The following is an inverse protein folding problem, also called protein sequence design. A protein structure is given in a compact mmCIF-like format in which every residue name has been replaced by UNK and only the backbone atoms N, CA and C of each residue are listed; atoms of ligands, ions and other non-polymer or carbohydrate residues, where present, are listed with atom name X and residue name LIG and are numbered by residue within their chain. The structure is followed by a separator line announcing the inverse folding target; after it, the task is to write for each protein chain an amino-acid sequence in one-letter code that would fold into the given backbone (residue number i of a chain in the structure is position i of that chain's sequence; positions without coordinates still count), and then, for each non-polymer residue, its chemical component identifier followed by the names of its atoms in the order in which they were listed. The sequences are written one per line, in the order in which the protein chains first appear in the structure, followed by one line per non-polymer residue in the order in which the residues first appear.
data_IF_391553589931
#
_entry.id   IF_391553589931
#
_cell.length_a   1.000
_cell.length_b   1.000
_cell.length_c   1.000
_cell.angle_alpha   90.00
_cell.angle_beta   90.00
_cell.angle_gamma   90.00
#
_symmetry.space_group_name_H-M   'P 1'
#
loop_
_entity.id
_entity.type
_entity.pdbx_description
1 polymer ?
#
# COMPACT_ATOMS: atom_id res chain seq x y z
N UNK A 1 12.77 22.47 4.33
CA UNK A 1 11.68 22.20 3.12
C UNK A 1 10.76 21.77 4.49
N UNK A 2 9.26 21.89 4.18
CA UNK A 2 8.57 21.37 4.59
C UNK A 2 7.60 20.37 3.82
N UNK A 3 7.54 18.82 4.39
CA UNK A 3 6.87 18.17 3.32
C UNK A 3 5.36 17.57 4.29
N UNK A 4 4.73 17.57 3.60
CA UNK A 4 3.67 16.59 4.00
C UNK A 4 3.35 14.94 3.33
N UNK A 5 4.04 14.14 4.58
CA UNK A 5 3.75 12.56 3.70
C UNK A 5 1.87 12.04 4.14
N UNK A 6 1.41 12.39 3.12
CA UNK A 6 0.09 11.54 3.41
C UNK A 6 -0.37 10.12 3.21
N UNK A 7 -1.31 9.35 4.07
CA UNK A 7 -1.16 7.98 3.67
C UNK A 7 -2.88 7.43 4.03
N UNK A 8 -3.04 6.41 2.96
CA UNK A 8 -4.54 5.84 3.27
C UNK A 8 -4.77 5.12 4.23
N UNK A 9 -5.28 5.08 4.77
CA UNK A 9 -5.25 4.26 6.10
C UNK A 9 -6.56 3.33 6.01
N UNK A 10 -6.71 3.09 4.84
CA UNK A 10 -7.73 1.92 4.54
C UNK A 10 -7.12 0.39 4.61
N UNK A 11 -6.82 0.00 5.15
CA UNK A 11 -5.90 -1.49 5.55
C UNK A 11 -4.65 -1.31 5.66
N UNK A 12 -3.94 -2.36 6.75
CA UNK A 12 -2.71 -2.13 7.51
C UNK A 12 -1.47 -2.27 6.35
N UNK A 13 -1.48 -2.41 5.42
CA UNK A 13 -0.21 -2.30 4.17
C UNK A 13 0.50 -0.66 4.17
N UNK A 14 -0.13 -0.07 4.15
CA UNK A 14 0.00 1.19 3.82
C UNK A 14 0.77 1.82 4.99
N UNK A 15 0.63 1.57 5.98
CA UNK A 15 0.56 2.25 7.55
C UNK A 15 2.36 1.23 7.69
N UNK A 16 2.41 0.04 7.51
CA UNK A 16 3.67 -0.93 7.75
C UNK A 16 4.76 0.10 6.75
N UNK A 17 4.46 0.43 5.58
CA UNK A 17 5.10 0.90 5.04
C UNK A 17 5.90 2.33 5.21
N UNK A 18 4.49 3.22 5.63
CA UNK A 18 5.13 4.41 6.00
C UNK A 18 5.94 4.08 7.33
N UNK A 19 6.24 3.08 8.98
CA UNK A 19 6.88 2.69 9.41
C UNK A 19 8.43 2.73 8.98
N UNK A 20 8.61 2.46 7.75
CA UNK A 20 10.19 3.02 7.17
C UNK A 20 10.03 4.09 6.70
N UNK A 21 9.49 4.22 6.24
CA UNK A 21 9.48 5.41 4.94
C UNK A 21 9.17 7.24 6.22
N UNK A 22 8.56 6.99 6.87
CA UNK A 22 8.55 8.33 7.77
C UNK A 22 10.22 8.66 8.51
N UNK A 23 10.61 7.69 9.06
CA UNK A 23 12.19 8.16 9.99
C UNK A 23 13.28 8.25 9.10
N UNK A 24 13.04 8.05 7.92
CA UNK A 24 13.72 7.99 6.46
C UNK A 24 13.77 9.74 6.32
N UNK A 25 12.06 10.37 5.88
CA UNK A 25 11.87 11.58 5.60
C UNK A 25 12.38 12.39 6.38
N UNK A 26 11.89 12.05 8.28
CA UNK A 26 12.56 12.88 9.59
C UNK A 26 14.37 13.38 9.04
N UNK A 27 14.97 12.05 8.63
CA UNK A 27 16.32 12.63 8.47
C UNK A 27 16.63 14.11 7.31
N UNK A 28 15.83 14.30 6.47
CA UNK A 28 16.36 14.94 5.42
C UNK A 28 15.28 16.64 5.49
N UNK A 29 13.84 15.96 6.02
CA UNK A 29 13.05 17.51 5.80
C UNK A 29 11.99 17.87 7.13
N UNK A 30 11.48 18.36 6.98
CA UNK A 30 10.28 18.79 8.23
C UNK A 30 9.34 17.98 7.80
N UNK A 31 9.29 16.81 8.67
CA UNK A 31 7.82 15.96 7.42
C UNK A 31 6.61 16.19 8.35
N UNK A 32 5.75 15.99 8.05
CA UNK A 32 4.05 16.12 8.65
C UNK A 32 3.57 15.18 8.10
N UNK A 33 3.05 14.56 9.29
CA UNK A 33 2.41 13.11 8.56
C UNK A 33 0.97 13.65 8.06
N UNK A 34 -0.60 13.03 7.60
CA UNK A 34 -1.53 12.36 7.51
C UNK A 34 -2.16 11.58 7.49
N UNK A 35 -3.12 10.84 7.77
CA UNK A 35 -3.46 9.65 7.73
C UNK A 35 -5.03 9.97 7.67
N UNK A 36 -5.62 9.31 6.40
CA UNK A 36 -7.14 9.32 5.84
C UNK A 36 -7.82 7.32 5.58
N UNK A 37 -8.64 7.63 6.44
CA UNK A 37 -9.98 6.76 6.50
C UNK A 37 -9.63 5.90 7.91
N UNK A 38 -10.35 4.88 8.43
CA UNK A 38 -10.26 4.58 9.98
C UNK A 38 -10.69 2.88 9.98
N UNK A 39 -9.95 2.66 8.98
CA UNK A 39 -10.34 0.82 8.60
C UNK A 39 -8.66 -0.08 9.70
N UNK A 40 -7.38 0.94 9.63
CA UNK A 40 -6.06 0.23 10.16
C UNK A 40 -6.45 -0.49 11.58
N UNK A 41 -5.89 -1.39 11.67
CA UNK A 41 -5.91 -2.28 13.01
C UNK A 41 -4.39 -1.75 13.80
N UNK A 42 -3.36 -1.47 13.29
CA UNK A 42 -1.78 -1.01 13.43
C UNK A 42 -1.74 0.25 14.42
N UNK A 43 -1.54 -0.28 15.48
CA UNK A 43 -0.73 2.02 16.04
C UNK A 43 0.47 1.83 15.35
N UNK A 44 0.26 2.86 14.75
CA UNK A 44 2.03 3.46 14.20
C UNK A 44 2.63 3.97 15.17
N UNK A 45 3.90 3.52 14.72
CA UNK A 45 5.16 3.57 15.68
C UNK A 45 5.76 5.47 15.40
N UNK A 46 4.87 6.29 15.01
CA UNK A 46 5.18 7.30 14.57
C UNK A 46 4.20 8.43 14.70
N UNK A 47 4.36 9.67 15.19
CA UNK A 47 3.29 10.46 15.14
C UNK A 47 2.42 10.95 13.87
N UNK A 48 1.11 10.93 14.21
CA UNK A 48 -0.13 11.36 13.30
C UNK A 48 -0.66 13.02 13.35
N UNK A 49 -0.15 13.69 12.57
CA UNK A 49 -0.57 15.15 12.39
C UNK A 49 -1.59 15.40 12.56
N UNK A 50 -2.53 15.16 11.06
CA UNK A 50 -3.81 15.19 10.67
C UNK A 50 -4.35 13.51 10.47
N UNK A 51 -5.42 13.44 11.16
CA UNK A 51 -6.10 12.73 10.62
C UNK A 51 -7.58 13.04 10.05
N UNK A 52 -7.67 12.56 8.70
CA UNK A 52 -9.19 13.01 8.08
C UNK A 52 -10.12 11.76 7.87
N UNK A 53 -11.42 11.88 7.64
CA UNK A 53 -11.86 10.48 6.78
C UNK A 53 -11.88 10.13 5.58
N UNK A 54 -11.75 11.03 5.16
CA UNK A 54 -11.30 10.44 3.32
C UNK A 54 -12.62 9.50 3.03
N UNK A 55 -12.50 8.60 1.92
CA UNK A 55 -12.90 7.81 1.38
C UNK A 55 -12.46 6.69 1.62
N UNK A 56 -13.07 5.67 2.25
CA UNK A 56 -13.50 4.71 2.81
C UNK A 56 -13.86 3.69 1.79
N UNK A 57 -13.06 2.35 1.15
CA UNK A 57 -13.94 1.25 0.86
C UNK A 57 -14.41 0.13 1.38
N UNK A 58 -15.77 -0.06 1.63
CA UNK A 58 -16.60 -1.01 2.60
C UNK A 58 -16.81 -2.26 1.84
N UNK A 59 -16.08 -3.25 2.63
CA UNK A 59 -15.87 -4.76 1.90
C UNK A 59 -17.31 -5.24 2.76
N UNK A 60 -18.05 -6.26 1.90
CA UNK A 60 -18.74 -6.77 2.83
C UNK A 60 -18.90 -8.28 3.16
N UNK A 61 -19.10 -8.95 4.03
CA UNK A 61 -19.10 -10.09 4.61
C UNK A 61 -18.43 -11.13 4.21
N UNK A 62 -18.71 -11.85 2.75
CA UNK A 62 -17.87 -12.25 1.84
C UNK A 62 -16.70 -11.84 0.71
N UNK A 63 -16.22 -10.67 1.41
CA UNK A 63 -14.62 -10.15 0.40
C UNK A 63 -15.13 -9.85 -0.39
N UNK A 64 -16.37 -9.54 -0.75
CA UNK A 64 -16.97 -8.16 -1.78
C UNK A 64 -16.84 -7.21 -1.53
N UNK A 65 -16.35 -5.99 -2.13
CA UNK A 65 -15.99 -4.71 -2.10
C UNK A 65 -17.72 -4.60 -2.57
N UNK A 66 -18.61 -3.62 -1.33
CA UNK A 66 -19.76 -3.36 -1.80
C UNK A 66 -19.72 -1.73 -2.21
N UNK A 67 -19.31 -1.17 -3.61
CA UNK A 67 -19.39 0.16 -4.00
C UNK A 67 -20.38 0.87 -3.76
N UNK A 68 -21.75 0.35 -3.60
CA UNK A 68 -22.99 1.28 -3.58
C UNK A 68 -22.97 1.67 -2.09
N UNK A 69 -22.43 0.71 -1.18
CA UNK A 69 -22.54 0.91 0.24
C UNK A 69 -21.52 2.11 0.26
N UNK A 70 -20.30 1.84 -0.49
CA UNK A 70 -18.92 2.87 -0.09
C UNK A 70 -19.49 4.11 -0.21
N UNK A 71 -20.35 4.23 -1.84
CA UNK A 71 -20.84 5.26 -1.86
C UNK A 71 -21.19 6.03 -1.00
N UNK A 72 -22.61 5.44 -0.79
CA UNK A 72 -23.58 5.87 0.21
C UNK A 72 -22.97 6.71 1.81
N UNK A 73 -22.51 5.19 2.57
CA UNK A 73 -21.04 5.81 3.56
C UNK A 73 -20.33 6.77 3.77
N UNK A 74 -19.44 7.02 2.04
CA UNK A 74 -18.55 8.08 2.16
C UNK A 74 -18.92 9.56 1.87
N UNK A 75 -20.12 10.13 3.09
CA UNK A 75 -20.60 11.57 2.86
C UNK A 75 -19.72 12.19 1.95
N UNK A 76 -19.92 12.58 0.62
CA UNK A 76 -19.00 12.94 -0.14
C UNK A 76 -19.03 14.72 -0.11
N UNK A 77 -20.03 15.12 0.61
CA UNK A 77 -19.80 16.50 0.93
C UNK A 77 -18.80 16.73 2.07
N UNK A 78 -18.53 15.96 3.25
CA UNK A 78 -17.41 16.32 4.20
C UNK A 78 -16.22 15.62 3.22
N UNK A 79 -16.17 14.80 2.49
CA UNK A 79 -14.70 14.99 1.35
C UNK A 79 -14.61 15.91 0.80
N UNK A 80 -15.34 16.81 0.66
CA UNK A 80 -15.07 18.14 -0.51
C UNK A 80 -14.59 18.92 0.70
N UNK A 81 -15.17 19.40 1.49
CA UNK A 81 -14.91 20.09 2.36
C UNK A 81 -13.59 20.08 3.38
N UNK A 82 -13.08 18.55 3.66
CA UNK A 82 -11.79 17.96 3.95
C UNK A 82 -10.99 18.61 3.02
N UNK A 83 -10.73 18.66 1.97
CA UNK A 83 -9.90 18.89 0.26
C UNK A 83 -9.95 20.56 0.44
N UNK A 84 -11.14 21.37 0.83
CA UNK A 84 -11.18 22.66 0.74
C UNK A 84 -10.09 23.54 1.77
N UNK A 85 -10.29 22.56 3.21
CA UNK A 85 -10.24 23.05 4.37
C UNK A 85 -8.60 22.95 4.89
N UNK A 86 -8.47 21.60 4.11
CA UNK A 86 -6.95 21.46 4.34
C UNK A 86 -5.71 22.12 4.10
N UNK A 87 -4.76 22.98 4.84
CA UNK A 87 -3.81 23.87 5.16
C UNK A 87 -2.61 23.27 3.68
N UNK A 88 -3.00 22.90 2.90
CA UNK A 88 -2.15 22.02 1.98
C UNK A 88 -1.23 23.31 1.39
N UNK A 89 -1.13 24.19 1.30
CA UNK A 89 -0.30 25.37 1.07
C UNK A 89 0.70 26.31 2.00
N UNK A 90 0.72 25.33 3.40
CA UNK A 90 2.04 25.20 3.98
C UNK A 90 3.04 24.27 3.84
N UNK A 91 2.87 23.80 3.40
CA UNK A 91 3.60 22.21 2.68
C UNK A 91 4.82 22.51 0.81
N UNK A 92 5.90 22.55 1.19
CA UNK A 92 6.42 22.93 0.08
C UNK A 92 6.84 21.34 -1.21
N UNK A 93 6.08 20.42 -1.11
CA UNK A 93 5.65 19.21 -1.12
C UNK A 93 4.71 18.18 -0.61
N UNK A 94 3.79 17.72 -1.27
CA UNK A 94 3.60 16.33 -0.48
C UNK A 94 3.99 15.43 -1.33
N UNK A 95 4.06 14.00 -0.41
CA UNK A 95 4.07 12.85 -1.11
C UNK A 95 3.39 12.34 -0.15
N UNK A 96 2.47 11.37 -1.25
CA UNK A 96 1.20 11.11 -1.12
C UNK A 96 1.06 9.43 -1.31
N UNK A 97 1.10 8.85 -0.54
CA UNK A 97 0.94 7.00 -0.39
C UNK A 97 -0.50 6.57 -0.93
N UNK A 98 -1.16 7.01 -1.80
CA UNK A 98 -2.57 6.93 -2.31
C UNK A 98 -3.42 7.29 -1.67
N UNK A 99 -3.24 8.58 -1.04
CA UNK A 99 -4.25 9.14 -0.10
C UNK A 99 -4.81 10.60 -0.88
N UNK A 100 -6.18 10.55 -0.84
CA UNK A 100 -6.95 11.29 -2.00
C UNK A 100 -7.05 13.01 -1.22
N UNK A 101 -7.24 13.15 -0.12
CA UNK A 101 -7.44 14.24 0.26
C UNK A 101 -6.38 15.58 0.20
N UNK A 102 -5.01 14.93 0.76
CA UNK A 102 -3.76 15.61 0.09
C UNK A 102 -3.62 15.61 -1.35
N UNK A 103 -3.99 14.38 -2.09
CA UNK A 103 -3.46 14.96 -3.74
C UNK A 103 -4.56 15.71 -4.42
N UNK A 104 -6.07 15.19 -4.14
CA UNK A 104 -6.99 16.38 -4.62
C UNK A 104 -6.54 17.88 -3.75
N UNK A 105 -6.20 18.25 -2.97
CA UNK A 105 -5.96 19.64 -2.01
C UNK A 105 -5.12 20.07 -2.71
N UNK A 106 -3.77 19.05 -3.29
CA UNK A 106 -2.56 20.09 -3.89
C UNK A 106 -3.12 20.20 -5.33
N UNK A 107 -3.56 19.32 -5.64
CA UNK A 107 -4.06 19.62 -7.27
C UNK A 107 -5.10 20.74 -7.44
N UNK A 108 -5.43 20.98 -6.66
CA UNK A 108 -6.53 22.65 -6.20
C UNK A 108 -5.87 24.07 -6.12
N UNK A 109 -5.07 23.63 -4.87
CA UNK A 109 -3.67 25.00 -4.41
C UNK A 109 -2.35 24.88 -5.61
N UNK A 110 -2.63 24.21 -6.60
CA UNK A 110 -0.87 24.09 -6.91
C UNK A 110 -0.19 23.77 -6.41
N UNK A 111 -0.27 23.04 -5.30
CA UNK A 111 1.45 22.56 -4.42
C UNK A 111 1.64 21.54 -5.24
N UNK A 112 3.05 21.12 -5.58
CA UNK A 112 3.58 19.88 -5.79
C UNK A 112 3.42 18.61 -5.45
N UNK A 113 3.08 17.27 -6.00
CA UNK A 113 2.26 16.24 -5.39
C UNK A 113 2.72 14.97 -5.86
N UNK A 114 3.65 14.14 -5.50
CA UNK A 114 4.32 13.22 -5.92
C UNK A 114 3.32 11.75 -5.18
N UNK A 115 3.21 11.32 -6.01
CA UNK A 115 2.79 9.98 -5.77
C UNK A 115 3.52 8.96 -5.41
N UNK A 116 3.68 8.41 -4.08
CA UNK A 116 4.76 7.20 -3.98
C UNK A 116 3.88 5.81 -3.15
N UNK A 117 3.44 4.91 -4.26
CA UNK A 117 2.15 3.85 -3.85
C UNK A 117 2.56 2.80 -4.23
N UNK A 118 2.17 1.59 -4.01
CA UNK A 118 2.01 0.32 -4.72
C UNK A 118 1.01 0.54 -5.76
N UNK A 119 -0.04 1.47 -5.86
CA UNK A 119 -1.03 1.30 -6.84
C UNK A 119 -0.53 2.29 -7.83
N UNK A 120 0.61 3.30 -7.61
CA UNK A 120 1.37 3.88 -9.09
C UNK A 120 1.54 2.47 -9.83
N UNK A 121 2.49 1.80 -8.99
CA UNK A 121 2.55 0.55 -9.95
C UNK A 121 1.45 -0.20 -10.82
N UNK A 122 0.81 -0.37 -10.04
CA UNK A 122 -0.65 -1.31 -10.57
C UNK A 122 -0.78 -0.70 -11.96
N UNK A 123 -1.21 0.76 -11.61
CA UNK A 123 -1.69 1.09 -13.15
C UNK A 123 -0.82 1.51 -14.17
N UNK A 124 0.43 1.11 -13.87
CA UNK A 124 1.50 1.43 -14.98
C UNK A 124 1.02 0.26 -16.11
N UNK A 125 1.61 0.82 -17.24
CA UNK A 125 1.08 -0.01 -18.41
C UNK A 125 2.00 -0.94 -18.86
N UNK A 126 3.55 -1.20 -18.14
CA UNK A 126 4.27 -1.97 -18.33
C UNK A 126 4.35 -3.63 -16.73
N UNK A 127 3.37 -2.90 -15.69
CA UNK A 127 3.20 -4.02 -14.97
C UNK A 127 2.27 -5.12 -15.27
N UNK A 128 1.94 -6.45 -14.84
CA UNK A 128 1.07 -7.27 -15.33
C UNK A 128 -0.49 -6.91 -14.76
N UNK A 129 -1.29 -7.30 -15.63
CA UNK A 129 -2.87 -6.74 -15.11
C UNK A 129 -3.78 -8.10 -15.34
N UNK A 130 -4.95 -7.56 -14.67
CA UNK A 130 -5.84 -8.66 -14.77
C UNK A 130 -6.29 -8.50 -15.77
N UNK A 131 -6.98 -10.26 -16.39
CA UNK A 131 -7.68 -10.44 -17.45
C UNK A 131 -9.41 -9.89 -17.13
N UNK A 132 -9.57 -9.93 -15.88
CA UNK A 132 -10.60 -9.64 -15.22
C UNK A 132 -11.32 -8.17 -15.60
N UNK A 133 -12.60 -8.16 -16.46
CA UNK A 133 -12.79 -6.69 -16.82
C UNK A 133 -13.19 -6.08 -15.34
N UNK A 134 -12.61 -5.18 -14.38
CA UNK A 134 -13.50 -4.39 -13.64
C UNK A 134 -13.25 -2.82 -14.13
N UNK A 135 -13.89 -2.19 -14.70
CA UNK A 135 -13.35 -0.84 -15.40
C UNK A 135 -13.94 -0.05 -14.48
N UNK A 136 -14.66 -0.02 -13.27
CA UNK A 136 -14.95 1.15 -12.33
C UNK A 136 -13.48 1.20 -11.32
N UNK A 137 -13.24 -0.63 -11.37
CA UNK A 137 -12.00 -0.72 -10.33
C UNK A 137 -10.66 0.09 -10.98
N UNK A 138 -10.40 0.06 -12.41
CA UNK A 138 -9.51 0.57 -13.32
C UNK A 138 -9.26 2.41 -12.88
N UNK A 139 -10.83 2.54 -13.00
CA UNK A 139 -11.35 3.97 -13.02
C UNK A 139 -10.94 4.34 -11.94
N UNK A 140 -11.20 4.06 -10.74
CA UNK A 140 -11.14 4.11 -9.34
C UNK A 140 -9.54 4.58 -9.00
N UNK A 141 -8.92 3.51 -9.46
CA UNK A 141 -7.36 3.06 -9.40
C UNK A 141 -6.62 5.02 -10.34
N UNK A 142 -6.90 4.76 -11.14
CA UNK A 142 -6.66 6.15 -11.81
C UNK A 142 -7.00 7.44 -11.56
N UNK A 143 -8.20 7.72 -10.95
CA UNK A 143 -8.55 9.28 -10.33
C UNK A 143 -8.74 9.28 -8.97
N UNK A 144 -8.21 8.25 -8.00
CA UNK A 144 -8.29 8.06 -6.97
C UNK A 144 -7.59 9.54 -6.18
N UNK A 145 -6.26 9.77 -6.98
CA UNK A 145 -5.11 10.20 -6.18
C UNK A 145 -4.22 10.49 -7.38
N UNK A 146 -5.03 12.01 -7.88
CA UNK A 146 -4.62 13.01 -8.71
C UNK A 146 -2.87 13.26 -8.81
N UNK A 147 -2.57 13.00 -9.40
CA UNK A 147 -1.21 13.34 -9.19
C UNK A 147 -0.35 12.86 -10.27
N UNK A 148 0.91 14.24 -10.90
CA UNK A 148 1.72 14.33 -12.23
C UNK A 148 2.47 12.74 -12.49
N UNK A 149 3.59 13.20 -11.39
CA UNK A 149 4.67 12.31 -10.83
C UNK A 149 4.23 11.17 -10.55
N UNK A 150 4.26 9.57 -10.21
CA UNK A 150 4.45 8.83 -9.95
C UNK A 150 5.87 7.89 -10.06
N UNK A 151 5.43 7.16 -8.61
CA UNK A 151 6.49 6.29 -8.32
C UNK A 151 5.61 5.23 -7.50
N UNK A 152 6.25 4.11 -7.90
CA UNK A 152 5.54 2.36 -7.78
C UNK A 152 6.34 1.65 -7.20
N UNK A 153 5.94 0.28 -6.46
CA UNK A 153 6.41 -0.51 -5.62
C UNK A 153 5.57 -1.57 -5.95
N UNK A 154 6.52 -2.66 -7.12
CA UNK A 154 5.81 -3.92 -7.14
C UNK A 154 7.10 -4.71 -7.02
N UNK A 155 5.97 -6.34 -6.86
CA UNK A 155 7.43 -7.25 -6.71
C UNK A 155 8.33 -7.35 -7.65
N UNK A 156 8.26 -6.80 -8.62
CA UNK A 156 9.14 -6.64 -9.89
C UNK A 156 9.26 -5.03 -10.31
N UNK A 157 10.30 -4.74 -10.94
CA UNK A 157 10.90 -3.48 -11.18
C UNK A 157 10.63 -3.62 -13.04
N UNK A 158 9.32 -3.07 -13.33
CA UNK A 158 9.04 -2.91 -14.71
C UNK A 158 9.38 -1.74 -15.27
N UNK A 159 9.49 -0.64 -15.09
CA UNK A 159 10.10 0.23 -15.50
C UNK A 159 11.13 1.05 -14.55
N UNK A 160 11.92 2.08 -15.11
CA UNK A 160 12.14 3.25 -14.18
C UNK A 160 11.66 4.20 -12.94
N UNK A 161 10.39 4.03 -13.18
CA UNK A 161 9.22 4.48 -12.09
C UNK A 161 9.05 3.45 -10.68
N UNK A 162 8.82 2.26 -11.19
CA UNK A 162 8.74 1.45 -10.40
C UNK A 162 9.82 0.25 -9.53
N UNK A 163 9.91 0.43 -8.17
CA UNK A 163 10.99 -0.24 -7.29
C UNK A 163 10.23 -1.45 -6.91
N UNK A 164 11.37 -2.24 -6.25
CA UNK A 164 10.89 -3.00 -5.60
C UNK A 164 10.46 -2.57 -4.10
N UNK A 165 9.78 -3.78 -3.58
CA UNK A 165 9.18 -3.60 -2.06
C UNK A 165 9.60 -2.94 -0.70
N UNK A 166 9.27 -2.12 -0.12
CA UNK A 166 10.28 -1.66 0.82
C UNK A 166 9.74 -2.59 1.75
N UNK A 167 10.71 -3.53 2.51
CA UNK A 167 10.51 -4.72 3.84
C UNK A 167 10.76 -4.22 4.74
N UNK A 168 9.90 -4.13 5.63
CA UNK A 168 9.87 -3.54 7.20
C UNK A 168 11.48 -4.27 7.78
N UNK A 169 11.92 -3.27 8.22
CA UNK A 169 13.53 -3.84 9.31
C UNK A 169 13.29 -5.07 10.07
N UNK A 170 11.99 -5.03 11.04
CA UNK A 170 11.74 -5.84 11.86
C UNK A 170 11.43 -7.31 11.54
N UNK A 171 11.16 -7.06 9.38
CA UNK A 171 11.40 -8.08 8.87
C UNK A 171 12.65 -8.69 8.19
N UNK A 172 13.27 -7.91 7.69
CA UNK A 172 14.45 -7.92 7.15
C UNK A 172 15.78 -8.29 7.93
N UNK A 173 15.77 -8.08 9.44
CA UNK A 173 16.45 -8.27 10.27
C UNK A 173 16.22 -9.56 11.26
N UNK A 174 15.18 -10.48 10.61
CA UNK A 174 14.54 -11.42 11.68
C UNK A 174 15.29 -12.80 10.71
N UNK A 175 15.67 -13.07 12.19
CA UNK A 175 15.80 -15.11 11.97
C UNK A 175 15.06 -15.67 11.59
N UNK A 176 14.65 -16.31 10.45
CA UNK A 176 13.38 -17.27 10.38
C UNK A 176 13.48 -18.39 10.44
N UNK A 177 13.24 -19.10 11.68
CA UNK A 177 12.92 -20.54 12.18
C UNK A 177 11.51 -21.34 10.84
N UNK A 178 12.13 -22.43 10.70
CA UNK A 178 10.43 -23.26 10.42
C UNK A 178 9.99 -24.10 11.43
N UNK A 179 9.28 -23.70 12.28
CA UNK A 179 8.37 -24.57 13.34
C UNK A 179 7.29 -25.35 12.61
N UNK A 180 7.16 -25.76 11.60
CA UNK A 180 5.70 -26.46 10.85
C UNK A 180 4.79 -26.40 10.68
N UNK A 181 3.94 -24.54 11.50
CA UNK A 181 2.82 -24.33 11.08
C UNK A 181 2.76 -23.35 9.90
N UNK A 182 1.45 -23.24 9.05
CA UNK A 182 1.33 -22.08 8.44
C UNK A 182 0.63 -20.84 9.20
N UNK A 183 0.90 -19.48 9.09
CA UNK A 183 0.40 -18.74 8.79
C UNK A 183 -0.58 -17.97 8.19
N UNK A 184 -2.18 -17.58 8.42
CA UNK A 184 -3.10 -17.18 7.75
C UNK A 184 -3.39 -15.87 7.75
N UNK A 185 -3.84 -15.17 7.25
CA UNK A 185 -4.33 -13.59 7.33
C UNK A 185 -5.20 -13.80 6.34
N UNK A 186 -6.70 -13.40 6.44
CA UNK A 186 -7.72 -13.55 5.68
C UNK A 186 -8.44 -12.80 6.49
N UNK A 187 -8.75 -10.86 6.50
CA UNK A 187 -9.34 -10.68 7.21
C UNK A 187 -10.50 -10.43 7.01
N UNK A 188 -11.56 -10.88 5.72
CA UNK A 188 -12.38 -10.46 5.38
C UNK A 188 -13.12 -11.96 5.40
N UNK A 189 -12.49 -13.02 6.13
CA UNK A 189 -13.28 -13.95 6.32
C UNK A 189 -13.36 -14.25 7.73
N UNK A 190 -14.95 -14.76 8.02
CA UNK A 190 -15.70 -15.12 10.01
C UNK A 190 -14.58 -16.11 10.15
N UNK A 191 -14.12 -16.28 11.37
CA UNK A 191 -13.43 -17.70 12.05
C UNK A 191 -14.39 -18.81 11.72
N UNK A 192 -15.31 -19.05 11.67
CA UNK A 192 -15.90 -20.45 11.63
C UNK A 192 -15.81 -20.66 9.77
N UNK A 193 -15.82 -19.78 8.86
CA UNK A 193 -15.52 -20.24 7.99
C UNK A 193 -14.00 -20.70 7.66
N UNK A 194 -12.72 -20.12 8.40
CA UNK A 194 -11.71 -20.34 8.38
C UNK A 194 -11.64 -21.49 8.95
N UNK A 195 -12.41 -21.99 10.21
CA UNK A 195 -12.11 -23.38 11.14
C UNK A 195 -12.39 -24.32 10.23
N UNK A 196 -13.86 -24.36 9.44
CA UNK A 196 -14.84 -25.58 8.80
C UNK A 196 -13.63 -25.37 7.57
N UNK A 197 -12.73 -24.91 6.65
CA UNK A 197 -11.96 -24.85 5.99
C UNK A 197 -10.52 -25.34 5.62
N UNK A 198 -9.84 -24.69 6.85
CA UNK A 198 -8.70 -25.32 7.50
C UNK A 198 -8.56 -26.51 8.18
N UNK A 199 -9.34 -27.20 8.85
CA UNK A 199 -9.27 -28.32 9.75
C UNK A 199 -9.48 -28.77 8.93
N UNK A 200 -9.53 -29.15 7.10
CA UNK A 200 -9.25 -30.41 6.63
C UNK A 200 -7.99 -30.99 5.84
N UNK A 201 -6.87 -29.90 6.24
CA UNK A 201 -5.59 -30.19 6.06
C UNK A 201 -5.05 -30.48 7.17
N UNK A 202 -4.16 -31.59 7.03
CA UNK A 202 -3.49 -31.99 8.52
C UNK A 202 -2.08 -31.43 8.31
N UNK A 203 -2.06 -29.51 9.19
CA UNK A 203 -1.24 -28.95 8.98
C UNK A 203 -1.46 -28.05 9.99
N UNK A 204 -0.78 -27.68 11.23
CA UNK A 204 -1.05 -26.36 12.10
C UNK A 204 -1.23 -25.41 11.54
N UNK A 205 -2.34 -25.03 11.70
CA UNK A 205 -2.83 -23.49 11.47
C UNK A 205 -2.52 -22.00 12.01
N UNK A 206 -1.91 -21.21 12.05
CA UNK A 206 -2.06 -19.98 13.11
C UNK A 206 -2.85 -18.63 12.23
N UNK A 207 -4.20 -18.40 12.72
CA UNK A 207 -4.82 -17.77 12.30
C UNK A 207 -4.83 -16.40 12.96
N UNK A 208 -4.59 -15.15 12.58
CA UNK A 208 -4.84 -14.12 12.94
C UNK A 208 -5.87 -13.18 12.19
N UNK A 209 -7.00 -12.88 13.42
CA UNK A 209 -8.23 -13.33 12.81
C UNK A 209 -8.90 -11.76 13.92
N UNK A 210 -9.55 -10.24 13.18
CA UNK A 210 -10.05 -9.51 13.71
C UNK A 210 -11.12 -9.86 14.40
N UNK A 211 -12.01 -11.06 14.39
CA UNK A 211 -13.15 -11.26 15.10
C UNK A 211 -13.27 -12.28 16.22
N UNK A 212 -11.09 -12.65 16.67
CA UNK A 212 -11.06 -13.74 17.84
C UNK A 212 -10.40 -12.20 18.65
N UNK A 213 -11.62 -11.84 19.75
CA UNK A 213 -10.78 -11.07 20.95
C UNK A 213 -9.42 -12.04 21.63
N UNK A 214 -9.92 -13.08 22.00
CA UNK A 214 -9.23 -13.48 22.68
C UNK A 214 -8.48 -15.29 21.69
N UNK A 215 -7.56 -15.45 22.02
CA UNK A 215 -6.61 -17.12 21.63
C UNK A 215 -7.90 -18.56 21.95
N UNK A 216 -7.73 -18.67 21.07
CA UNK A 216 -8.27 -19.92 20.80
C UNK A 216 -7.97 -20.97 20.06
N UNK A 217 -8.59 -22.11 20.37
CA UNK A 217 -8.11 -22.96 19.46
C UNK A 217 -9.17 -23.94 18.69
N UNK A 218 -9.20 -24.84 17.63
CA UNK A 218 -10.07 -26.37 17.42
C UNK A 218 -9.54 -26.80 16.56
N UNK A 219 -9.25 -28.49 16.65
CA UNK A 219 -8.54 -28.88 16.19
C UNK A 219 -6.77 -28.74 15.77
N UNK A 220 -6.41 -28.63 14.47
CA UNK A 220 -5.48 -27.95 14.59
C UNK A 220 -5.52 -26.85 13.61
N UNK A 221 -6.08 -26.14 14.02
CA UNK A 221 -6.59 -24.73 14.01
C UNK A 221 -6.35 -23.69 15.08
N UNK A 222 -5.14 -22.76 15.52
CA UNK A 222 -5.16 -21.84 16.44
C UNK A 222 -5.61 -20.50 15.90
N UNK A 223 -6.54 -19.84 16.92
CA UNK A 223 -6.70 -18.80 16.45
C UNK A 223 -6.09 -17.38 17.24
N UNK A 224 -5.87 -16.52 16.86
CA UNK A 224 -5.74 -15.30 17.82
C UNK A 224 -5.48 -14.09 17.30
N UNK A 225 -5.95 -12.78 18.25
CA UNK A 225 -6.09 -11.77 18.02
C UNK A 225 -5.38 -11.46 17.06
N UNK A 226 -5.80 -9.74 16.46
CA UNK A 226 -5.08 -9.22 15.65
C UNK A 226 -3.71 -8.64 16.39
N UNK A 227 -2.70 -8.88 16.49
CA UNK A 227 -1.18 -8.02 17.77
C UNK A 227 0.01 -8.57 16.28
N UNK A 228 0.46 -6.85 16.59
CA UNK A 228 1.67 -7.22 15.53
C UNK A 228 3.55 -7.95 15.82
N UNK A 229 3.50 -7.62 17.10
CA UNK A 229 4.57 -8.84 17.92
C UNK A 229 3.90 -10.54 17.43
N UNK A 230 3.09 -10.68 18.24
CA UNK A 230 2.45 -12.01 18.08
C UNK A 230 2.38 -12.41 16.03
N UNK A 231 2.31 -11.61 15.63
CA UNK A 231 1.67 -12.16 13.86
C UNK A 231 3.40 -12.11 13.50
N UNK A 232 4.07 -10.85 13.89
CA UNK A 232 5.29 -11.11 13.72
C UNK A 232 6.11 -12.39 13.62
N UNK A 233 6.12 -13.00 14.35
CA UNK A 233 6.79 -13.71 15.47
C UNK A 233 6.39 -15.14 14.41
N UNK A 234 4.80 -15.46 14.54
CA UNK A 234 4.14 -16.47 13.25
C UNK A 234 4.82 -16.66 11.92
N UNK A 235 4.57 -15.32 11.55
CA UNK A 235 4.34 -15.49 10.24
C UNK A 235 6.29 -15.66 9.37
N UNK A 236 6.96 -14.89 10.97
CA UNK A 236 8.73 -15.22 10.48
C UNK A 236 9.23 -16.87 10.22
N UNK A 237 8.68 -17.03 11.31
CA UNK A 237 8.56 -18.95 11.85
C UNK A 237 7.56 -19.60 11.03
N UNK A 238 7.12 -19.32 9.97
CA UNK A 238 6.05 -20.41 9.63
C UNK A 238 6.52 -20.93 8.49
N UNK A 239 6.14 -22.12 8.08
CA UNK A 239 6.63 -23.11 6.71
C UNK A 239 6.51 -22.31 5.40
N UNK A 240 4.50 -21.64 5.65
CA UNK A 240 4.38 -20.56 4.59
C UNK A 240 3.64 -20.15 5.07
N UNK A 241 2.45 -19.21 4.32
CA UNK A 241 1.29 -17.95 4.16
C UNK A 241 0.13 -18.05 3.74
N UNK A 242 -1.12 -18.18 4.08
CA UNK A 242 -2.30 -18.30 3.66
C UNK A 242 -2.30 -17.23 3.64
N UNK A 243 -2.76 -16.30 2.50
CA UNK A 243 -3.49 -14.29 2.95
C UNK A 243 -3.86 -13.89 1.46
N UNK A 244 -4.62 -13.16 2.16
CA UNK A 244 -5.08 -12.22 0.65
C UNK A 244 -4.08 -11.36 -0.32
N UNK A 245 -4.35 -11.07 -1.77
CA UNK A 245 -3.63 -11.11 -2.67
C UNK A 245 -3.67 -9.29 -2.42
N UNK A 246 -2.78 -8.81 -0.93
CA UNK A 246 -2.55 -7.41 -0.80
C UNK A 246 -1.07 -7.32 -1.60
N UNK A 247 -0.39 -6.41 -1.26
CA UNK A 247 0.82 -6.51 -1.67
C UNK A 247 2.02 -6.55 -0.44
N UNK A 248 2.24 -6.23 0.57
CA UNK A 248 2.80 -5.86 1.32
C UNK A 248 3.32 -7.10 2.16
N UNK A 249 2.40 -8.19 2.43
CA UNK A 249 2.55 -9.19 3.14
C UNK A 249 3.02 -10.23 2.06
N UNK A 250 2.49 -10.72 1.04
CA UNK A 250 2.88 -11.50 0.32
C UNK A 250 4.55 -10.91 -0.80
N UNK A 251 5.03 -9.89 -0.63
CA UNK A 251 6.40 -9.20 -0.76
C UNK A 251 7.17 -9.44 0.24
N UNK A 252 6.70 -9.46 1.63
CA UNK A 252 7.78 -9.96 3.00
C UNK A 252 7.57 -11.64 2.61
N UNK A 253 6.69 -12.34 2.54
CA UNK A 253 7.11 -13.42 2.15
C UNK A 253 7.93 -14.22 1.56
N UNK A 254 7.83 -13.44 -0.10
CA UNK A 254 8.73 -13.90 -1.03
C UNK A 254 9.97 -13.51 -0.45
N UNK A 255 10.20 -12.17 0.51
CA UNK A 255 12.28 -12.25 0.71
C UNK A 255 12.46 -13.02 2.03
N UNK A 256 11.48 -13.83 2.75
CA UNK A 256 11.56 -14.52 3.30
C UNK A 256 11.67 -16.23 2.91
N UNK A 257 11.80 -16.40 1.92
CA UNK A 257 11.69 -17.52 0.71
C UNK A 257 10.12 -18.31 1.38
N UNK A 258 9.02 -17.91 2.04
CA UNK A 258 7.60 -18.38 2.50
C UNK A 258 7.28 -19.20 1.19
N UNK A 259 6.72 -19.88 1.95
CA UNK A 259 5.49 -20.75 0.75
C UNK A 259 4.46 -19.74 0.64
N UNK A 260 3.51 -19.47 -0.47
CA UNK A 260 2.88 -18.50 0.14
C UNK A 260 1.29 -19.10 -0.88
N UNK A 261 0.34 -18.53 -0.76
CA UNK A 261 -0.51 -19.25 -1.48
C UNK A 261 -1.50 -18.09 -1.12
N UNK A 262 -2.32 -17.29 -2.06
CA UNK A 262 -3.03 -16.13 -2.21
C UNK A 262 -4.35 -16.16 -2.56
N UNK A 263 -5.27 -15.41 -2.04
CA UNK A 263 -6.79 -15.26 -2.04
C UNK A 263 -7.17 -13.74 -2.75
N UNK A 264 -7.54 -12.85 -3.46
CA UNK A 264 -7.93 -12.09 -4.34
C UNK A 264 -9.20 -11.78 -3.89
N UNK A 265 -9.32 -11.03 -3.18
CA UNK A 265 -10.71 -9.89 -2.98
C UNK A 265 -12.10 -10.07 -4.18
N UNK A 266 -12.67 -10.68 -3.85
CA UNK A 266 -13.63 -10.93 -5.20
C UNK A 266 -14.25 -9.39 -5.38
N UNK A 267 -13.94 -8.57 -6.62
CA UNK A 267 -14.09 -7.67 -7.54
C UNK A 267 -13.05 -6.68 -7.00
N UNK A 268 -12.15 -6.78 -6.13
CA UNK A 268 -10.59 -5.66 -6.10
C UNK A 268 -9.86 -6.19 -7.32
N UNK A 269 -10.08 -4.78 -8.27
CA UNK A 269 -9.27 -5.37 -9.42
C UNK A 269 -7.32 -5.32 -9.22
N UNK A 270 -6.92 -4.48 -8.23
CA UNK A 270 -5.61 -4.17 -7.55
C UNK A 270 -5.14 -5.78 -6.99
N UNK A 271 -5.28 -6.14 -6.35
CA UNK A 271 -5.91 -7.73 -5.83
C UNK A 271 -5.39 -8.89 -6.97
N UNK A 272 -6.54 -8.81 -7.53
CA UNK A 272 -6.11 -9.67 -8.84
C UNK A 272 -5.25 -9.41 -9.56
N UNK A 273 -4.76 -7.91 -9.91
CA UNK A 273 -3.49 -7.91 -10.57
C UNK A 273 -2.11 -8.50 -9.75
N UNK A 274 -2.18 -8.06 -8.65
CA UNK A 274 -0.98 -8.67 -7.42
C UNK A 274 -0.76 -9.93 -7.26
N UNK A 275 -2.47 -10.79 -7.45
CA UNK A 275 -2.03 -12.24 -7.36
C UNK A 275 -1.27 -12.54 -8.88
N UNK A 276 -1.72 -12.37 -10.43
CA UNK A 276 -0.85 -12.34 -11.42
C UNK A 276 0.23 -12.61 -11.49
N UNK A 277 0.89 -11.19 -10.68
CA UNK A 277 1.97 -10.82 -10.68
C UNK A 277 3.17 -11.57 -9.80
N UNK A 278 2.48 -12.22 -8.91
CA UNK A 278 2.90 -12.83 -7.76
C UNK A 278 3.55 -14.40 -7.97
N UNK A 279 2.00 -15.11 -8.94
CA UNK A 279 1.92 -15.88 -9.70
C UNK A 279 3.72 -16.47 -10.51
N UNK A 280 3.82 -15.28 -11.04
CA UNK A 280 4.96 -15.29 -12.35
C UNK A 280 6.65 -15.36 -11.30
N UNK A 281 6.34 -15.14 -9.93
CA UNK A 281 7.36 -15.78 -9.20
C UNK A 281 7.30 -17.13 -8.33
N UNK A 282 6.10 -17.43 -8.90
CA UNK A 282 5.71 -19.09 -8.19
C UNK A 282 4.79 -18.98 -6.31
N UNK A 283 3.90 -17.83 -6.69
CA UNK A 283 2.91 -17.99 -5.69
C UNK A 283 1.85 -18.76 -6.16
N UNK A 284 1.49 -19.28 -5.16
CA UNK A 284 -0.23 -20.27 -5.63
C UNK A 284 -1.48 -19.64 -5.32
N UNK A 285 -2.55 -19.68 -6.09
CA UNK A 285 -3.60 -18.33 -5.71
C UNK A 285 -5.05 -19.52 -5.93
N UNK A 286 -6.04 -19.18 -5.12
CA UNK A 286 -6.81 -20.04 -5.36
C UNK A 286 -8.03 -18.55 -5.48
N UNK A 287 -9.53 -18.76 -5.32
CA UNK A 287 -10.18 -17.64 -6.04
C UNK A 287 -11.13 -17.71 -4.99
N UNK A 288 -10.98 -18.63 -3.70
CA UNK A 288 -12.28 -18.28 -2.42
C UNK A 288 -11.55 -19.68 -1.87
N UNK A 289 -12.07 -19.95 -0.61
CA UNK A 289 -12.25 -20.73 0.55
C UNK A 289 -13.55 -21.86 0.13
N UNK A 290 -12.79 -22.82 -0.94
CA UNK A 290 -14.18 -23.43 -1.58
C UNK A 290 -13.19 -25.18 -1.51
N UNK A 291 -14.33 -25.86 -0.77
CA UNK A 291 -13.44 -27.71 -1.26
C UNK A 291 -13.04 -27.75 -3.04
N UNK A 292 -13.43 -27.35 -3.41
CA UNK A 292 -13.22 -27.33 -5.29
C UNK A 292 -11.48 -27.10 -5.61
N UNK A 293 -11.21 -26.29 -4.59
CA UNK A 293 -9.73 -25.68 -4.40
C UNK A 293 -8.44 -26.94 -3.15
N UNK A 294 -8.99 -27.94 -2.65
CA UNK A 294 -8.92 -29.07 -2.28
C UNK A 294 -7.39 -29.72 -2.41
N UNK A 295 -7.46 -30.02 -4.00
CA UNK A 295 -6.69 -30.16 -4.39
C UNK A 295 -5.25 -29.40 -4.98
N UNK A 296 -5.54 -28.29 -4.93
CA UNK A 296 -4.53 -27.20 -5.16
C UNK A 296 -3.91 -26.92 -3.97
N UNK A 297 -4.24 -26.79 -2.76
CA UNK A 297 -3.87 -27.03 -1.80
C UNK A 297 -3.52 -27.74 -1.09
N UNK A 298 -3.69 -28.91 -1.39
CA UNK A 298 -3.09 -30.07 -0.79
C UNK A 298 -1.33 -30.00 -1.99
N UNK A 299 -1.03 -29.77 -3.43
CA UNK A 299 -0.29 -29.27 -3.48
C UNK A 299 1.08 -28.10 -3.73
N UNK A 300 0.03 -26.99 -2.79
CA UNK A 300 0.85 -26.20 -2.29
C UNK A 300 1.33 -26.17 -1.04
N UNK A 301 0.70 -27.41 -0.31
CA UNK A 301 1.73 -27.75 0.88
C UNK A 301 2.58 -28.87 0.74
N UNK A 302 2.54 -29.17 -0.33
CA UNK A 302 3.87 -30.13 -0.69
C UNK A 302 4.58 -29.56 -1.36
N UNK A 303 4.50 -28.28 -2.19
CA UNK A 303 5.39 -27.87 -2.49
C UNK A 303 6.50 -27.38 -2.04
N UNK A 304 7.98 -27.26 -2.84
CA UNK A 304 8.82 -26.10 -2.29
C UNK A 304 8.17 -24.45 -2.33
N UNK A 305 9.20 -23.80 -1.60
CA UNK A 305 9.01 -22.20 -1.21
C UNK A 305 8.99 -21.84 -3.06
N UNK A 306 8.38 -20.21 -2.83
CA UNK A 306 8.48 -19.93 -4.55
C UNK A 306 10.04 -19.77 -4.58
N UNK A 307 10.06 -18.45 -5.96
CA UNK A 307 11.30 -18.28 -5.98
C UNK A 307 11.65 -17.79 -5.55
N UNK A 308 13.49 -17.85 -5.50
CA UNK A 308 14.28 -16.51 -4.27
C UNK A 308 13.52 -14.98 -4.88
N UNK A 309 14.01 -13.97 -4.82
CA UNK A 309 13.67 -12.59 -4.91
C UNK A 309 14.66 -11.84 -4.11
N UNK A 310 15.60 -10.93 -4.87
CA UNK A 310 16.16 -9.90 -4.16
C UNK A 310 15.80 -8.58 -3.92
N UNK A 311 15.28 -8.31 -2.89
CA UNK A 311 14.76 -7.04 -2.57
C UNK A 311 16.17 -6.49 -1.63
N UNK A 312 16.54 -5.41 -2.46
CA UNK A 312 17.65 -4.84 -2.16
C UNK A 312 16.62 -3.55 -1.07
N UNK A 313 17.34 -3.32 0.17
CA UNK A 313 17.14 -2.02 0.89
C UNK A 313 17.12 -0.67 0.07
N UNK A 314 16.63 -0.05 -1.16
CA UNK A 314 16.80 1.39 -1.85
C UNK A 314 15.27 2.48 -1.29
N UNK A 315 14.92 2.25 -0.18
CA UNK A 315 13.97 3.10 0.61
C UNK A 315 14.94 4.40 0.60
N UNK A 316 15.80 4.65 1.49
CA UNK A 316 16.46 5.65 1.36
C UNK A 316 17.15 6.61 0.36
N UNK A 317 17.67 5.77 -0.57
CA UNK A 317 17.86 6.15 -1.91
C UNK A 317 16.78 7.04 -2.65
N UNK A 318 15.70 6.35 -2.79
CA UNK A 318 14.40 6.45 -3.45
C UNK A 318 13.64 8.46 -3.00
N UNK A 319 14.45 8.19 -1.59
CA UNK A 319 13.29 9.32 -1.28
C UNK A 319 14.25 10.69 -0.82
N UNK A 320 15.99 10.43 -0.69
CA UNK A 320 16.64 11.08 -1.37
C UNK A 320 16.63 12.05 -2.98
N UNK A 321 16.30 10.59 -3.79
CA UNK A 321 16.10 11.05 -4.99
C UNK A 321 15.12 12.47 -5.70
N UNK A 322 13.93 11.42 -4.83
CA UNK A 322 12.88 12.62 -4.71
C UNK A 322 13.17 13.91 -4.39
N UNK A 323 13.59 13.90 -3.41
CA UNK A 323 13.93 15.42 -2.94
C UNK A 323 14.96 16.00 -3.20
N UNK A 324 15.93 15.61 -4.20
CA UNK A 324 16.68 16.10 -4.55
C UNK A 324 16.42 16.68 -6.22
N UNK A 325 15.64 15.92 -6.66
CA UNK A 325 14.65 16.69 -8.05
C UNK A 325 13.81 17.41 -7.55
N UNK A 326 13.01 17.10 -6.94
CA UNK A 326 11.97 18.74 -6.27
C UNK A 326 12.78 19.59 -6.23
N UNK A 327 13.93 19.29 -5.81
CA UNK A 327 14.64 21.04 -5.02
C UNK A 327 15.39 21.33 -6.67
N UNK A 328 15.71 20.81 -7.41
CA UNK A 328 16.64 21.01 -8.46
C UNK A 328 15.30 22.06 -9.48
N UNK A 329 14.21 21.08 -9.62
CA UNK A 329 12.98 21.68 -10.41
C UNK A 329 12.66 22.86 -9.34
N UNK A 330 12.26 23.01 -8.49
CA UNK A 330 11.80 24.28 -8.08
C UNK A 330 12.89 25.10 -7.81
N UNK A 331 14.35 25.75 -7.75
CA UNK A 331 15.20 26.09 -8.01
C UNK A 331 15.66 26.78 -9.68
N UNK A 332 15.04 25.76 -10.48
CA UNK A 332 14.89 26.32 -11.94
C UNK A 332 13.81 26.76 -12.18
N UNK A 333 12.92 26.32 -11.68
CA UNK A 333 11.34 27.42 -11.80
C UNK A 333 11.39 28.74 -11.63
N UNK A 334 12.09 29.26 -10.04
CA UNK A 334 11.92 30.24 -9.73
C UNK A 334 13.32 31.14 -10.50
N UNK A 335 14.11 30.35 -10.76
CA UNK A 335 14.95 31.04 -12.03
C UNK A 335 14.36 31.54 -13.31
N UNK A 336 13.63 30.65 -13.62
CA UNK A 336 13.14 31.20 -15.14
C UNK A 336 11.97 31.83 -14.42
N UNK A 337 11.60 32.08 -13.51
CA UNK A 337 10.39 33.33 -13.50
C UNK A 337 11.08 34.30 -12.93
N UNK A 338 11.95 34.68 -12.53
CA UNK A 338 13.16 35.55 -11.83
C UNK A 338 13.46 36.32 -13.04
N UNK A 339 14.36 35.51 -14.22
CA UNK A 339 14.94 36.51 -15.45
C UNK A 339 13.33 36.54 -16.71
N UNK A 340 12.48 36.11 -16.43
CA UNK A 340 11.11 36.42 -17.31
C UNK A 340 10.75 38.13 -16.22
N UNK A 341 10.64 38.15 -15.19
CA UNK A 341 10.47 39.65 -14.76
C UNK A 341 11.41 40.48 -15.07
N UNK A 342 12.49 40.01 -15.12
CA UNK A 342 14.13 40.87 -15.05
C UNK A 342 14.00 41.05 -16.78
N UNK A 343 13.92 40.63 -17.89
CA UNK A 343 13.40 40.93 -18.74
C UNK A 343 11.79 41.13 -19.40
N UNK A 344 11.02 41.39 -18.41
CA UNK A 344 10.24 42.26 -18.82
C UNK A 344 10.22 43.40 -18.16
N UNK A 345 11.17 43.51 -17.18
CA UNK A 345 11.80 45.06 -16.28
C UNK A 345 12.59 45.73 -17.87
N UNK A 346 13.39 44.96 -17.92
CA UNK A 346 14.03 45.63 -19.35
C UNK A 346 13.52 46.07 -20.30
N UNK A 347 12.34 45.60 -20.85
CA UNK A 347 11.32 45.79 -21.98
C UNK A 347 10.84 47.18 -21.54
N UNK A 348 10.23 47.23 -20.23
CA UNK A 348 9.69 48.33 -19.97
C UNK A 348 10.36 49.65 -19.30
N UNK A 349 11.57 49.02 -18.88
CA UNK A 349 12.52 50.36 -19.12
C UNK A 349 13.17 51.05 -20.52
N UNK A 350 12.93 50.06 -21.75
CA UNK A 350 13.51 51.01 -23.00
C UNK A 350 11.93 51.34 -23.60
N UNK A 351 10.92 51.25 -23.29
CA UNK A 351 10.10 52.02 -23.19
C UNK A 351 10.11 53.23 -22.76
N UNK A 352 10.32 53.62 -21.39
CA UNK A 352 10.68 55.11 -21.12
C UNK A 352 11.53 56.01 -22.06
N UNK A 353 12.38 55.69 -22.79
CA UNK A 353 13.07 56.15 -23.67
C UNK A 353 12.32 56.62 -25.11
N UNK A 354 10.97 55.91 -25.22
CA UNK A 354 10.91 56.05 -26.42
C UNK A 354 9.25 56.86 -26.40
N UNK A 355 8.64 57.77 -25.10
CA UNK A 355 8.12 59.08 -24.55
C UNK A 355 8.49 59.86 -24.30
#
# INVERSE_FOLDING_TARGET
MKVLYAIQGTGNGHLSRAEEIVPILNKYVDTTVLVSGNQSQIQSNFEIDYKKTGLTFLSGKTGKIDLLRTVFKSHPIDFINEIRQFPISNFDLVITDFEPVSAWSALMHGVPCIEMSHQAAVINSKAPKSKIENRIGKYILNHYCPTKEKIGFHFESYDNTIFTPVIRSSIRESEPKNMGHYTVYLPAYHDDILLQFLKQFPVKWEVFSKYSKNKWQQDNVHFFPIDNTCFNNSFTNSTGVLCGAGFELPAEALFLEKKIMVIPLKGQYEQHCNAIAAQNLGVSMIENLDLINYRTINLWLNQGPCNKVTYLDQTDSIIQNILTEFEQNYIQSKRETFNLDKTTFEKLSVLKYLF
#
